data_IF_301758563403
#
_entry.id   IF_301758563403
#
_cell.length_a   1.000
_cell.length_b   1.000
_cell.length_c   1.000
_cell.angle_alpha   90.00
_cell.angle_beta   90.00
_cell.angle_gamma   90.00
#
_symmetry.space_group_name_H-M   'P 1'
#
loop_
_entity.id
_entity.type
_entity.pdbx_description
1 polymer ?
#
# COMPACT_ATOMS: atom_id res chain seq x y z
N UNK A 1 19.03 48.77 -12.82
CA UNK A 1 17.92 48.45 -11.36
C UNK A 1 18.01 46.99 -12.93
N UNK A 2 18.39 46.00 -11.79
CA UNK A 2 18.27 44.62 -12.90
C UNK A 2 17.38 43.63 -11.93
N UNK A 3 16.43 43.21 -12.52
CA UNK A 3 15.50 42.29 -11.63
C UNK A 3 15.84 41.30 -11.63
N UNK A 4 16.74 40.59 -10.70
CA UNK A 4 16.60 39.23 -10.65
C UNK A 4 15.35 37.89 -10.96
N UNK A 5 15.12 37.02 -11.83
CA UNK A 5 13.86 36.28 -11.70
C UNK A 5 13.88 35.61 -10.66
N UNK A 6 12.93 35.47 -9.67
CA UNK A 6 12.99 34.84 -8.45
C UNK A 6 12.20 33.21 -9.21
N UNK A 7 13.29 32.13 -9.30
CA UNK A 7 12.80 31.25 -9.31
C UNK A 7 12.06 30.34 -8.58
N UNK A 8 10.63 29.84 -9.04
CA UNK A 8 9.30 29.44 -7.80
C UNK A 8 9.91 27.49 -7.85
N UNK A 9 9.96 27.13 -6.84
CA UNK A 9 10.90 25.47 -6.56
C UNK A 9 9.80 24.72 -6.94
N UNK A 10 8.99 24.77 -8.24
CA UNK A 10 8.43 23.47 -8.37
C UNK A 10 8.74 22.05 -7.62
N UNK A 11 7.41 21.83 -7.32
CA UNK A 11 7.46 21.13 -5.78
C UNK A 11 6.44 19.94 -6.85
N UNK A 12 7.47 18.83 -6.62
CA UNK A 12 6.92 17.58 -7.13
C UNK A 12 5.42 16.94 -6.84
N UNK A 13 4.11 17.04 -7.77
CA UNK A 13 2.85 17.00 -7.52
C UNK A 13 3.06 15.41 -7.01
N UNK A 14 3.07 14.57 -6.25
CA UNK A 14 2.52 13.54 -5.87
C UNK A 14 1.18 13.32 -6.03
N UNK A 15 0.47 12.96 -6.44
CA UNK A 15 -0.83 12.68 -6.25
C UNK A 15 -1.35 12.28 -5.08
N UNK A 16 -2.00 12.43 -4.26
CA UNK A 16 -2.76 12.43 -3.04
C UNK A 16 -3.12 10.98 -2.86
N UNK A 17 -2.63 9.89 -2.79
CA UNK A 17 -3.38 8.98 -2.60
C UNK A 17 -4.29 8.56 -1.60
N UNK A 18 -5.30 9.70 -1.96
CA UNK A 18 -6.45 9.58 -0.91
C UNK A 18 -6.89 8.32 -0.95
N UNK A 19 -6.49 7.29 0.43
CA UNK A 19 -6.95 5.82 0.57
C UNK A 19 -8.37 6.29 1.46
N UNK A 20 -9.29 5.57 0.42
CA UNK A 20 -10.54 5.55 1.26
C UNK A 20 -10.79 4.83 2.43
N UNK A 21 -11.74 4.97 3.03
CA UNK A 21 -12.45 4.14 4.28
C UNK A 21 -12.59 2.54 3.75
N UNK A 22 -13.49 2.78 2.35
CA UNK A 22 -13.43 1.09 1.27
C UNK A 22 -12.43 0.56 1.19
N UNK A 23 -11.71 1.20 0.55
CA UNK A 23 -10.32 0.70 0.51
C UNK A 23 -9.42 0.06 1.15
N UNK A 24 -9.12 0.99 2.55
CA UNK A 24 -8.99 0.11 4.08
C UNK A 24 -9.67 -1.08 4.20
N UNK A 25 -10.74 -1.06 4.27
CA UNK A 25 -11.53 -2.21 4.73
C UNK A 25 -11.67 -3.36 3.53
N UNK A 26 -11.58 -3.22 2.59
CA UNK A 26 -10.80 -3.70 1.61
C UNK A 26 -9.69 -4.96 1.83
N UNK A 27 -8.53 -4.33 1.77
CA UNK A 27 -7.29 -4.40 2.73
C UNK A 27 -6.69 -5.29 3.95
N UNK A 28 -7.99 -4.51 4.70
CA UNK A 28 -8.19 -5.78 6.23
C UNK A 28 -8.81 -7.31 5.88
N UNK A 29 -9.61 -7.09 4.78
CA UNK A 29 -10.33 -8.79 4.65
C UNK A 29 -9.85 -9.45 3.57
N UNK A 30 -8.81 -8.99 2.89
CA UNK A 30 -7.66 -9.65 2.28
C UNK A 30 -6.48 -9.79 3.00
N UNK A 31 -6.22 -8.91 4.00
CA UNK A 31 -4.73 -9.13 5.07
C UNK A 31 -5.65 -10.19 5.59
N UNK A 32 -6.97 -10.43 6.19
CA UNK A 32 -7.85 -11.90 6.88
C UNK A 32 -7.81 -12.83 6.27
N UNK A 33 -8.13 -12.89 5.29
CA UNK A 33 -8.21 -14.01 4.25
C UNK A 33 -6.82 -15.10 3.98
N UNK A 34 -5.65 -13.88 3.73
CA UNK A 34 -4.59 -14.18 3.47
C UNK A 34 -3.91 -14.80 5.29
N UNK A 35 -3.94 -14.15 6.01
CA UNK A 35 -3.51 -14.78 7.54
C UNK A 35 -4.13 -16.19 7.86
N UNK A 36 -5.68 -16.27 7.47
CA UNK A 36 -5.93 -17.69 7.29
C UNK A 36 -5.52 -18.34 6.24
N UNK A 37 -5.40 -18.17 5.43
CA UNK A 37 -4.59 -19.24 4.70
C UNK A 37 -3.33 -19.43 5.00
N UNK A 38 -2.63 -18.96 5.84
CA UNK A 38 -1.40 -19.04 5.92
C UNK A 38 -1.26 -20.27 7.10
N UNK A 39 -2.12 -19.91 8.10
CA UNK A 39 -2.16 -20.85 9.18
C UNK A 39 -2.77 -22.24 8.85
N UNK A 40 -3.47 -21.82 8.09
CA UNK A 40 -4.38 -23.32 7.18
C UNK A 40 -3.23 -24.17 6.18
N UNK A 41 -2.04 -23.84 5.31
CA UNK A 41 -0.91 -24.16 5.18
C UNK A 41 -0.37 -24.74 5.79
N UNK A 42 -0.02 -23.75 6.78
CA UNK A 42 1.08 -24.06 8.11
C UNK A 42 0.52 -25.53 8.67
N UNK A 43 -0.91 -25.78 9.23
CA UNK A 43 -1.36 -26.72 9.64
C UNK A 43 -1.86 -28.07 8.84
N UNK A 44 -1.34 -27.80 7.44
CA UNK A 44 -1.34 -28.78 6.99
C UNK A 44 -0.13 -29.43 6.19
N UNK A 45 0.99 -28.82 6.58
CA UNK A 45 1.86 -28.75 6.49
C UNK A 45 3.24 -28.52 5.32
N UNK A 46 2.21 -27.61 4.22
CA UNK A 46 2.71 -27.12 3.46
C UNK A 46 3.05 -25.68 2.91
N UNK A 47 4.28 -25.62 3.91
CA UNK A 47 5.11 -24.31 4.33
C UNK A 47 5.29 -24.38 2.94
N UNK A 48 5.34 -24.04 1.44
CA UNK A 48 5.84 -23.73 0.35
C UNK A 48 4.48 -23.06 -0.41
N UNK A 49 3.28 -23.27 0.32
CA UNK A 49 2.22 -22.54 -0.35
C UNK A 49 1.26 -21.51 1.16
N UNK A 50 2.17 -21.19 1.65
CA UNK A 50 1.61 -19.97 2.95
C UNK A 50 1.98 -18.81 2.42
N UNK A 51 2.94 -18.56 1.57
CA UNK A 51 2.78 -17.38 1.17
C UNK A 51 3.41 -17.59 -0.71
N UNK A 52 2.41 -17.39 -1.41
CA UNK A 52 2.45 -17.08 -2.81
C UNK A 52 1.50 -15.76 -3.13
#
# INVERSE_FOLDING_TARGET
MQQTPQMIPMMPSFPPTNITTEQIQKYLDENKKLILAILDNQNLGKLAECAQ
#
